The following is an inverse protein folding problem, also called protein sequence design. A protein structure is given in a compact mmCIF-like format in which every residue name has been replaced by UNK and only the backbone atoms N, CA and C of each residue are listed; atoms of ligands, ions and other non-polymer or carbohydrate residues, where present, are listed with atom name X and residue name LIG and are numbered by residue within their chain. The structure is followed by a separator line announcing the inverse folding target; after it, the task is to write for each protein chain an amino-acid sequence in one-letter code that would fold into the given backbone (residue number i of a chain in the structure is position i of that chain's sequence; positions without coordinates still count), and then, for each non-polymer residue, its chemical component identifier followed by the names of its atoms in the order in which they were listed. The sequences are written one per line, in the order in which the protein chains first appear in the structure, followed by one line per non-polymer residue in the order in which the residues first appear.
data_IF_747884500958
#
_entry.id   IF_747884500958
#
_cell.length_a   1.000
_cell.length_b   1.000
_cell.length_c   1.000
_cell.angle_alpha   90.00
_cell.angle_beta   90.00
_cell.angle_gamma   90.00
#
_symmetry.space_group_name_H-M   'P 1'
#
loop_
_entity.id
_entity.type
_entity.pdbx_description
1 polymer ?
#
# COMPACT_ATOMS: atom_id res chain seq x y z
N UNK A 1 -11.04 13.04 3.43
CA UNK A 1 -10.22 11.45 4.18
C UNK A 1 -9.17 10.99 2.73
N UNK A 2 -8.11 11.40 3.44
CA UNK A 2 -6.88 11.42 2.31
C UNK A 2 -6.93 9.47 2.84
N UNK A 3 -6.57 9.15 1.03
CA UNK A 3 -6.55 7.68 1.05
C UNK A 3 -5.13 7.62 1.27
N UNK A 4 -4.85 6.80 2.26
CA UNK A 4 -3.28 6.26 2.36
C UNK A 4 -3.01 5.69 1.15
N UNK A 5 -2.15 6.68 0.31
CA UNK A 5 -1.41 6.37 -1.03
C UNK A 5 -0.51 4.73 -0.91
N UNK A 6 -0.04 4.69 -0.06
CA UNK A 6 0.71 3.28 0.42
C UNK A 6 0.63 2.65 1.57
N UNK A 7 -0.43 1.91 2.37
CA UNK A 7 -0.82 1.43 3.17
C UNK A 7 0.56 0.57 3.74
N UNK A 8 0.90 0.97 5.30
CA UNK A 8 2.33 0.44 5.71
C UNK A 8 3.57 1.40 5.39
N UNK A 9 3.47 2.42 4.83
CA UNK A 9 4.82 3.24 4.08
C UNK A 9 4.79 4.15 5.53
N UNK A 10 3.73 4.53 6.39
CA UNK A 10 3.79 5.07 7.52
C UNK A 10 4.68 4.50 8.96
N UNK A 11 4.24 3.23 8.86
CA UNK A 11 4.88 2.09 9.75
C UNK A 11 5.99 2.23 9.39
N UNK A 12 6.73 1.84 8.42
CA UNK A 12 7.82 1.84 8.01
C UNK A 12 8.96 3.04 8.59
N UNK A 13 8.38 4.03 7.86
CA UNK A 13 9.50 5.16 8.35
C UNK A 13 9.01 5.64 9.69
N UNK A 14 8.06 5.22 10.72
CA UNK A 14 7.82 5.36 11.41
C UNK A 14 9.39 5.67 12.63
N UNK A 15 9.15 6.96 13.38
CA UNK A 15 9.94 7.44 13.98
C UNK A 15 11.22 7.91 13.46
N UNK A 16 11.45 7.77 12.30
CA UNK A 16 13.00 8.32 10.92
C UNK A 16 12.89 9.67 11.63
N UNK A 17 14.28 10.09 11.99
CA UNK A 17 15.20 11.41 11.70
C UNK A 17 15.44 11.42 10.43
N UNK A 18 15.05 12.71 9.75
CA UNK A 18 15.93 12.89 8.10
C UNK A 18 16.60 14.17 8.23
N UNK A 19 17.95 14.36 7.67
CA UNK A 19 18.51 15.56 7.33
C UNK A 19 18.05 15.83 5.47
N UNK A 20 17.85 16.34 4.85
CA UNK A 20 16.94 16.94 3.55
C UNK A 20 18.42 17.36 3.01
N UNK A 21 18.65 18.56 3.09
CA UNK A 21 19.81 19.52 2.59
C UNK A 21 21.40 19.59 4.33
N UNK A 22 22.06 20.36 3.86
CA UNK A 22 23.25 20.62 4.44
C UNK A 22 22.81 21.78 5.53
N UNK A 23 22.14 22.41 5.40
CA UNK A 23 21.32 23.54 5.73
C UNK A 23 20.89 23.96 6.79
N UNK A 24 19.53 22.82 6.87
CA UNK A 24 18.79 22.41 7.40
C UNK A 24 18.64 21.17 8.94
N UNK A 25 18.66 21.28 10.32
CA UNK A 25 18.46 20.83 11.00
C UNK A 25 17.83 19.36 10.63
N UNK A 26 18.43 18.38 11.46
CA UNK A 26 17.89 17.25 11.30
C UNK A 26 16.30 17.09 12.17
N UNK A 27 15.11 17.09 11.64
CA UNK A 27 13.99 16.39 11.72
C UNK A 27 13.05 15.26 11.75
N UNK A 28 11.99 15.08 12.82
CA UNK A 28 11.20 13.94 12.77
C UNK A 28 10.47 13.47 10.74
N UNK A 29 10.46 12.65 10.23
CA UNK A 29 9.51 12.40 9.12
C UNK A 29 8.02 13.10 9.37
N UNK A 30 7.38 14.20 8.50
CA UNK A 30 6.52 14.56 8.69
C UNK A 30 5.14 14.07 7.67
N UNK A 31 4.20 14.50 7.89
CA UNK A 31 3.32 13.58 7.06
C UNK A 31 3.29 14.38 5.97
N UNK A 32 3.70 15.44 5.37
CA UNK A 32 4.38 15.80 3.97
C UNK A 32 5.25 14.99 3.69
N UNK A 33 6.53 15.00 4.40
CA UNK A 33 7.33 14.16 3.76
C UNK A 33 7.14 12.38 3.60
N UNK A 34 6.14 12.01 4.42
CA UNK A 34 5.59 10.42 3.92
C UNK A 34 4.90 10.34 2.27
N UNK A 35 3.93 11.00 2.40
CA UNK A 35 3.32 11.76 1.11
C UNK A 35 4.15 12.34 -0.22
N UNK A 36 5.35 12.82 0.11
CA UNK A 36 6.05 12.97 -0.99
C UNK A 36 6.92 11.68 -1.40
N UNK A 37 7.51 11.23 -0.10
CA UNK A 37 7.68 9.92 -0.27
C UNK A 37 7.10 8.59 -1.18
N UNK A 38 5.93 8.70 -0.52
CA UNK A 38 5.16 7.86 -1.44
C UNK A 38 4.37 7.93 -2.84
N UNK A 39 4.36 9.33 -3.30
CA UNK A 39 4.40 9.83 -4.36
C UNK A 39 5.29 9.74 -5.67
N UNK A 40 6.90 9.92 -5.03
CA UNK A 40 7.68 9.48 -5.69
C UNK A 40 8.34 7.91 -5.79
N UNK A 41 7.27 7.29 -4.64
CA UNK A 41 7.45 5.86 -4.98
C UNK A 41 6.40 5.50 -6.01
N UNK A 42 5.22 5.77 -6.46
CA UNK A 42 4.19 5.55 -7.14
C UNK A 42 4.52 5.95 -8.97
N UNK A 43 5.63 7.22 -8.38
CA UNK A 43 5.88 7.93 -9.90
C UNK A 43 7.06 6.82 -10.32
N UNK A 44 8.18 6.36 -9.46
CA UNK A 44 9.11 5.43 -10.09
C UNK A 44 8.49 4.31 -10.42
N UNK A 45 7.70 3.68 -9.81
CA UNK A 45 7.15 2.32 -10.44
C UNK A 45 6.33 2.64 -11.74
N UNK A 46 5.40 3.73 -11.78
CA UNK A 46 4.73 4.12 -13.46
C UNK A 46 6.36 4.15 -14.43
N UNK A 47 7.40 5.06 -13.92
CA UNK A 47 8.42 5.34 -15.35
C UNK A 47 8.89 4.02 -15.43
N UNK A 48 9.41 3.35 -14.21
CA UNK A 48 10.00 1.98 -14.65
C UNK A 48 9.04 1.05 -15.45
N UNK A 49 7.81 0.87 -15.46
CA UNK A 49 6.72 0.52 -15.60
C UNK A 49 6.71 1.05 -17.79
N UNK A 50 6.98 2.12 -17.90
CA UNK A 50 6.78 2.82 -19.27
C UNK A 50 8.10 2.70 -19.87
N UNK A 51 9.25 1.93 -18.91
CA UNK A 51 10.57 1.74 -19.49
C UNK A 51 11.14 3.51 -19.76
N UNK A 52 11.03 4.50 -18.97
CA UNK A 52 11.42 5.52 -19.24
C UNK A 52 12.86 5.90 -18.33
N UNK A 53 13.43 4.80 -17.60
CA UNK A 53 14.39 4.48 -16.23
C UNK A 53 14.98 3.22 -16.69
N UNK A 54 16.41 3.24 -17.43
CA UNK A 54 16.99 3.20 -17.81
C UNK A 54 17.88 2.27 -17.05
N UNK A 55 18.66 2.71 -15.86
CA UNK A 55 19.46 2.07 -14.75
C UNK A 55 19.52 2.95 -13.81
N UNK A 56 17.77 2.81 -13.13
CA UNK A 56 17.99 4.24 -12.04
C UNK A 56 16.74 3.91 -11.04
N UNK A 57 16.50 4.42 -9.84
CA UNK A 57 15.16 4.64 -9.12
C UNK A 57 14.53 5.98 -9.41
N UNK A 58 14.61 6.60 -10.63
CA UNK A 58 13.48 7.43 -10.82
C UNK A 58 13.23 8.88 -9.65
N UNK A 59 12.37 9.34 -10.21
CA UNK A 59 11.64 9.96 -8.95
C UNK A 59 11.93 9.72 -7.33
N UNK A 60 11.95 8.63 -6.97
CA UNK A 60 12.40 8.35 -5.18
C UNK A 60 13.81 8.68 -5.26
N UNK A 61 14.52 8.22 -6.22
CA UNK A 61 15.92 8.54 -6.48
C UNK A 61 16.58 10.16 -6.55
N UNK A 62 15.56 10.67 -7.03
CA UNK A 62 15.82 12.20 -7.08
C UNK A 62 15.44 13.08 -5.84
N UNK A 63 14.40 12.66 -5.89
CA UNK A 63 13.91 13.31 -4.32
C UNK A 63 15.08 13.14 -2.83
N UNK A 64 14.86 11.70 -2.89
CA UNK A 64 15.58 11.44 -1.61
C UNK A 64 17.32 11.67 -1.85
N UNK A 65 17.35 12.59 -3.01
CA UNK A 65 18.76 13.06 -3.38
C UNK A 65 19.38 13.49 -2.45
N UNK A 66 20.68 13.19 -1.29
CA UNK A 66 20.99 14.26 -0.79
C UNK A 66 20.74 13.60 0.91
N UNK A 67 19.73 13.10 1.12
CA UNK A 67 18.74 12.90 2.45
C UNK A 67 19.75 12.04 3.14
N UNK A 68 20.19 11.98 4.64
CA UNK A 68 20.65 11.57 5.33
C UNK A 68 19.19 11.11 6.69
N UNK A 69 19.34 9.60 6.80
CA UNK A 69 18.40 8.80 7.64
C UNK A 69 18.86 8.04 8.39
N UNK A 70 18.27 9.16 10.17
CA UNK A 70 18.47 7.71 11.01
C UNK A 70 17.32 6.79 10.60
N UNK A 71 17.42 5.53 10.60
CA UNK A 71 16.42 4.70 10.93
C UNK A 71 16.44 3.94 12.28
N UNK A 72 17.09 4.26 13.59
CA UNK A 72 16.53 3.95 14.45
C UNK A 72 17.64 4.97 15.59
N UNK A 73 17.75 5.15 16.80
CA UNK A 73 17.99 5.72 18.07
C UNK A 73 19.44 5.09 18.06
N UNK A 74 20.63 5.86 18.12
CA UNK A 74 21.80 5.15 18.88
C UNK A 74 22.61 4.74 17.15
N UNK A 75 21.96 4.42 15.77
CA UNK A 75 22.51 4.03 15.27
C UNK A 75 23.46 5.17 14.27
N UNK A 76 24.28 5.20 13.56
CA UNK A 76 25.10 5.66 12.29
C UNK A 76 23.61 6.09 11.56
N UNK A 77 23.15 7.66 11.51
CA UNK A 77 22.46 7.91 10.08
C UNK A 77 23.28 7.77 8.84
N UNK A 78 22.46 7.19 7.89
CA UNK A 78 23.14 6.82 6.25
C UNK A 78 22.02 7.37 5.63
N UNK A 79 22.76 7.57 3.62
CA UNK A 79 22.16 7.55 2.99
C UNK A 79 20.83 6.47 2.63
N UNK A 80 19.78 6.85 2.07
CA UNK A 80 18.94 6.05 1.87
C UNK A 80 19.07 5.17 0.37
N UNK A 81 19.71 3.90 0.36
CA UNK A 81 20.15 2.97 -0.71
C UNK A 81 19.48 2.13 -1.48
N UNK A 82 19.50 1.51 -2.08
CA UNK A 82 18.66 0.76 -3.67
C UNK A 82 17.62 -0.51 -2.62
N UNK A 83 18.56 -0.92 -1.32
CA UNK A 83 17.42 -1.70 -0.60
C UNK A 83 16.08 -0.48 -0.26
N UNK A 84 16.43 0.21 0.08
CA UNK A 84 15.30 0.95 0.84
C UNK A 84 14.21 1.56 -0.49
N UNK A 85 14.59 1.67 -1.59
CA UNK A 85 13.75 1.77 -2.60
C UNK A 85 12.93 0.75 -2.73
N UNK A 86 14.27 -0.84 -2.99
CA UNK A 86 13.28 -1.48 -3.21
C UNK A 86 12.01 -2.02 -2.22
N UNK A 87 12.14 -1.47 -0.31
CA UNK A 87 11.47 -1.88 -0.11
C UNK A 87 10.24 -1.22 -0.17
N UNK A 88 9.96 -0.01 -0.44
CA UNK A 88 9.37 1.21 -0.62
C UNK A 88 8.14 0.55 -2.00
N UNK A 89 9.15 0.38 -3.42
CA UNK A 89 8.10 -0.14 -3.97
C UNK A 89 7.81 -1.66 -3.70
N UNK A 90 8.19 -2.39 -3.18
CA UNK A 90 7.38 -3.55 -2.79
C UNK A 90 6.24 -3.34 -1.95
N UNK A 91 6.42 -2.21 -1.09
CA UNK A 91 5.52 -1.82 0.12
C UNK A 91 3.80 -1.65 -1.29
N UNK A 92 4.37 -0.74 -2.27
CA UNK A 92 3.39 -0.28 -3.05
C UNK A 92 2.79 -1.22 -3.78
N UNK A 93 3.50 -2.09 -4.77
CA UNK A 93 2.63 -3.27 -5.08
C UNK A 93 2.26 -3.98 -4.16
N UNK A 94 2.31 -4.57 -3.42
CA UNK A 94 1.35 -5.19 -2.71
C UNK A 94 0.34 -4.40 -1.66
N UNK A 95 0.16 -3.28 -1.65
CA UNK A 95 -0.66 -2.23 -1.35
C UNK A 95 -1.78 -2.52 -2.97
N UNK A 96 -1.12 -2.11 -3.40
CA UNK A 96 -1.93 -1.89 -5.15
C UNK A 96 -2.74 -3.64 -5.56
N UNK A 97 -1.82 -4.63 -4.90
CA UNK A 97 -2.47 -6.19 -5.21
C UNK A 97 -3.55 -6.25 -4.28
N UNK A 98 -3.60 -5.76 -2.86
CA UNK A 98 -4.88 -5.77 -1.97
C UNK A 98 -5.58 -5.31 -2.38
N UNK A 99 -5.44 -4.11 -2.79
CA UNK A 99 -6.75 -3.22 -2.93
C UNK A 99 -7.39 -3.94 -5.08
N UNK A 100 -6.78 -4.78 -5.30
CA UNK A 100 -7.25 -5.37 -6.47
C UNK A 100 -8.16 -7.11 -6.06
N UNK A 101 -7.47 -7.51 -4.70
CA UNK A 101 -8.54 -8.80 -4.38
C UNK A 101 -9.42 -8.22 -3.32
N UNK A 102 -9.84 -6.97 -2.82
CA UNK A 102 -11.08 -6.06 -1.81
C UNK A 102 -11.83 -5.41 -2.39
N UNK A 103 -12.23 -5.68 -4.15
CA UNK A 103 -13.39 -5.30 -4.80
C UNK A 103 -14.57 -6.83 -4.77
N UNK A 104 -15.21 -7.44 -3.39
CA UNK A 104 -16.09 -8.04 -3.05
C UNK A 104 -17.02 -7.57 -2.30
N UNK A 105 -17.95 -6.05 -2.87
CA UNK A 105 -18.64 -5.47 -2.59
C UNK A 105 -19.90 -6.57 -1.89
N UNK A 106 -19.68 -7.26 -0.96
CA UNK A 106 -20.83 -7.73 -0.19
C UNK A 106 -20.55 -6.66 1.03
N UNK A 107 -21.35 -5.90 1.66
CA UNK A 107 -22.14 -5.40 2.91
C UNK A 107 -23.14 -5.97 2.77
N UNK A 108 -23.23 -7.07 3.68
CA UNK A 108 -24.91 -7.34 4.56
C UNK A 108 -24.39 -7.98 5.73
N UNK A 109 -24.96 -7.07 6.90
CA UNK A 109 -24.76 -7.18 8.27
C UNK A 109 -25.44 -8.50 8.17
N UNK A 110 -24.83 -9.53 8.84
CA UNK A 110 -25.41 -10.57 9.34
C UNK A 110 -24.64 -11.25 10.32
N UNK A 111 -24.79 -11.23 11.61
CA UNK A 111 -24.49 -11.82 12.76
C UNK A 111 -23.95 -13.18 12.89
N UNK A 112 -22.55 -13.30 13.58
CA UNK A 112 -22.07 -15.03 13.89
C UNK A 112 -23.15 -15.62 13.96
N UNK A 113 -22.61 -16.85 13.01
CA UNK A 113 -23.25 -18.33 13.19
C UNK A 113 -21.87 -19.04 13.08
N UNK A 114 -21.34 -20.00 13.55
CA UNK A 114 -20.51 -20.97 13.72
C UNK A 114 -20.71 -21.92 12.53
N UNK A 115 -19.96 -21.89 11.74
CA UNK A 115 -19.75 -23.17 10.57
C UNK A 115 -20.13 -24.46 11.46
N UNK A 116 -20.77 -25.19 11.24
CA UNK A 116 -20.95 -26.63 11.85
C UNK A 116 -21.88 -27.76 10.51
N UNK A 117 -21.14 -28.21 9.65
CA UNK A 117 -21.38 -29.26 8.97
C UNK A 117 -23.13 -29.52 8.78
N UNK A 118 -23.26 -28.97 7.77
CA UNK A 118 -24.91 -29.42 7.19
C UNK A 118 -24.70 -28.82 5.71
N UNK A 119 -25.38 -30.30 4.67
CA UNK A 119 -25.33 -30.30 3.33
C UNK A 119 -26.10 -29.72 2.90
N UNK A 120 -25.84 -28.91 1.73
CA UNK A 120 -26.94 -27.86 1.18
C UNK A 120 -28.58 -28.15 1.29
N UNK A 121 -29.46 -27.71 2.01
CA UNK A 121 -30.92 -28.62 1.97
C UNK A 121 -31.32 -28.05 0.23
N UNK A 122 -31.96 -28.89 0.12
CA UNK A 122 -33.08 -28.87 -1.73
C UNK A 122 -33.55 -28.48 -1.69
N UNK A 123 -33.77 -27.08 -0.81
CA UNK A 123 -34.76 -26.21 -0.85
C UNK A 123 -34.63 -24.36 -0.75
N UNK A 124 -33.33 -24.54 -1.59
CA UNK A 124 -32.66 -23.15 -2.28
C UNK A 124 -33.29 -22.87 -3.56
N UNK A 125 -34.23 -23.48 -4.17
CA UNK A 125 -34.34 -23.67 -5.78
C UNK A 125 -35.94 -23.36 -5.44
N UNK A 126 -36.34 -23.77 -4.59
CA UNK A 126 -38.08 -23.99 -4.59
C UNK A 126 -38.56 -22.72 -5.52
N UNK A 127 -38.00 -21.56 -5.07
CA UNK A 127 -38.60 -20.05 -5.48
C UNK A 127 -38.30 -20.01 -7.05
N UNK A 128 -37.21 -19.93 -7.81
CA UNK A 128 -37.21 -20.66 -8.55
C UNK A 128 -37.77 -21.36 -9.59
N UNK A 129 -38.14 -22.39 -9.19
CA UNK A 129 -39.28 -23.88 -9.35
C UNK A 129 -40.55 -23.30 -9.74
N UNK A 130 -41.18 -22.60 -8.31
CA UNK A 130 -42.77 -22.17 -8.42
C UNK A 130 -42.84 -21.06 -9.57
N UNK A 131 -41.70 -20.47 -9.70
CA UNK A 131 -42.01 -19.29 -10.68
C UNK A 131 -42.06 -19.88 -12.19
N UNK A 132 -40.71 -20.52 -12.63
CA UNK A 132 -41.58 -21.17 -14.05
C UNK A 132 -42.45 -21.92 -14.42
N UNK A 133 -43.35 -22.51 -12.85
CA UNK A 133 -44.44 -23.13 -13.02
C UNK A 133 -45.61 -22.33 -13.54
N UNK A 134 -45.16 -20.88 -13.16
CA UNK A 134 -46.61 -19.91 -13.47
C UNK A 134 -46.74 -19.25 -14.57
N UNK A 135 -45.60 -19.67 -15.36
CA UNK A 135 -44.74 -18.79 -16.61
C UNK A 135 -45.25 -19.85 -17.82
N UNK A 136 -45.66 -20.94 -17.74
CA UNK A 136 -46.42 -21.93 -18.64
C UNK A 136 -47.94 -22.09 -18.96
#
# INVERSE_FOLDING_TARGET
MSGEMLPGLAVLVEGWVIKKDATLAPQRMTSDDIQDLAKATVETLKERALGDVENGWGSLQALTSGWVVQRERGKVPTPLGKEDFRKFVMLALEGMAQQSSGSSVLGDDVDEVSIEDEAPSLDTFRFAREHLQRCL
#
